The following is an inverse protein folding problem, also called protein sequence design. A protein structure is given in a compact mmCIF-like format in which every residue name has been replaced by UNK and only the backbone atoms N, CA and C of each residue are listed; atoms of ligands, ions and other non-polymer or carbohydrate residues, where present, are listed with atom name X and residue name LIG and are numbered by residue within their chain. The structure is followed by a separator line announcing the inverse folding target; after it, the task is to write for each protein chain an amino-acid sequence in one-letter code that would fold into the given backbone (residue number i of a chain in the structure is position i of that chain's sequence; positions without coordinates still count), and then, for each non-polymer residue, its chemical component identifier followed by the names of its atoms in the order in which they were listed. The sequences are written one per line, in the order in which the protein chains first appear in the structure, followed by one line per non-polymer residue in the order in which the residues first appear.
data_IF_082521414954
#
_entry.id   IF_082521414954
#
_cell.length_a   1.000
_cell.length_b   1.000
_cell.length_c   1.000
_cell.angle_alpha   90.00
_cell.angle_beta   90.00
_cell.angle_gamma   90.00
#
_symmetry.space_group_name_H-M   'P 1'
#
loop_
_entity.id
_entity.type
_entity.pdbx_description
1 polymer ?
#
# COMPACT_ATOMS: atom_id res chain seq x y z
N UNK A 1 -9.73 -4.03 15.05
CA UNK A 1 -9.50 -3.68 13.75
C UNK A 1 -9.55 -4.67 13.06
N UNK A 2 -10.50 -4.09 11.78
CA UNK A 2 -10.85 -4.77 11.02
C UNK A 2 -9.69 -5.00 10.05
N UNK A 3 -9.37 -5.78 9.07
CA UNK A 3 -8.21 -5.85 8.07
C UNK A 3 -9.05 -5.33 6.87
N UNK A 4 -10.14 -5.06 6.43
CA UNK A 4 -10.67 -4.63 5.47
C UNK A 4 -10.63 -2.87 6.27
N UNK A 5 -10.39 -2.22 7.11
CA UNK A 5 -10.64 -0.98 8.02
C UNK A 5 -9.12 -0.77 6.97
N UNK A 6 -8.15 -1.45 7.66
CA UNK A 6 -6.94 -1.17 7.72
C UNK A 6 -6.80 -0.57 5.59
N UNK A 7 -7.46 -1.87 4.94
CA UNK A 7 -7.18 -1.15 3.68
C UNK A 7 -7.91 -0.37 2.91
N UNK A 8 -8.96 -0.17 3.32
CA UNK A 8 -9.77 1.35 2.84
C UNK A 8 -8.50 2.44 3.91
N UNK A 9 -8.13 2.96 4.99
CA UNK A 9 -7.48 3.73 5.34
C UNK A 9 -6.39 3.72 4.57
N UNK A 10 -5.44 2.41 4.24
CA UNK A 10 -4.29 2.31 3.08
C UNK A 10 -4.54 2.64 1.63
N UNK A 11 -5.93 2.72 1.44
CA UNK A 11 -6.13 2.86 -0.11
C UNK A 11 -6.56 4.49 -0.13
N UNK A 12 -6.41 5.18 0.81
CA UNK A 12 -7.21 6.61 1.52
C UNK A 12 -8.34 6.79 0.66
N UNK A 13 -9.41 5.64 0.88
CA UNK A 13 -10.54 5.51 0.47
C UNK A 13 -11.02 6.59 1.89
N UNK A 14 -11.02 6.28 2.99
CA UNK A 14 -10.97 6.50 4.46
C UNK A 14 -10.44 7.10 5.06
N UNK A 15 -10.85 8.59 5.95
CA UNK A 15 -9.86 9.17 6.50
C UNK A 15 -9.35 8.49 7.52
N UNK A 16 -7.73 8.94 7.73
CA UNK A 16 -6.94 7.77 8.88
C UNK A 16 -7.58 8.11 10.12
N UNK A 17 -7.72 7.21 10.77
CA UNK A 17 -8.16 7.27 12.63
C UNK A 17 -7.57 8.17 13.06
N UNK A 18 -8.32 9.41 13.80
CA UNK A 18 -7.65 10.26 14.60
C UNK A 18 -6.65 10.20 15.94
N UNK A 19 -6.98 8.72 16.27
CA UNK A 19 -6.55 8.47 17.25
C UNK A 19 -5.32 7.88 17.20
N UNK A 20 -4.77 7.82 16.00
CA UNK A 20 -4.02 7.17 15.26
C UNK A 20 -2.35 7.84 15.72
N UNK A 21 -1.07 7.08 16.12
CA UNK A 21 0.20 7.58 16.33
C UNK A 21 0.62 8.67 14.97
N UNK A 22 0.65 10.03 15.51
CA UNK A 22 0.90 11.06 14.07
C UNK A 22 2.45 11.29 14.56
N UNK A 23 3.34 9.84 14.66
CA UNK A 23 4.78 9.43 13.62
C UNK A 23 4.84 9.70 12.82
N UNK A 24 5.89 10.04 12.30
CA UNK A 24 6.97 10.15 11.00
C UNK A 24 7.05 8.80 10.30
N UNK A 25 7.64 8.33 11.86
CA UNK A 25 7.62 6.74 11.21
C UNK A 25 6.16 6.06 10.41
N UNK A 26 5.20 6.17 11.16
CA UNK A 26 3.93 5.63 10.41
C UNK A 26 3.96 6.40 8.86
N UNK A 27 4.22 7.31 8.92
CA UNK A 27 3.81 7.86 7.85
C UNK A 27 5.26 7.53 6.59
N UNK A 28 6.22 6.62 6.77
CA UNK A 28 7.25 6.15 5.87
C UNK A 28 6.62 4.38 5.90
N UNK A 29 6.40 4.07 7.38
CA UNK A 29 5.60 2.52 6.77
C UNK A 29 4.38 2.69 5.54
N UNK A 30 3.88 3.61 5.89
CA UNK A 30 2.86 3.64 4.63
C UNK A 30 3.42 4.54 3.29
N UNK A 31 4.74 4.79 3.06
CA UNK A 31 4.93 5.19 2.10
C UNK A 31 5.89 3.73 1.40
N UNK A 32 6.16 3.22 2.74
CA UNK A 32 7.17 2.03 2.05
C UNK A 32 5.79 0.43 1.22
N UNK A 33 5.36 0.65 1.92
CA UNK A 33 4.09 -0.25 1.50
C UNK A 33 3.63 0.14 0.23
N UNK A 34 3.37 1.73 -0.08
CA UNK A 34 2.74 2.13 -1.87
C UNK A 34 4.07 2.07 -2.37
N UNK A 35 5.32 2.03 -2.17
CA UNK A 35 6.25 1.52 -2.98
C UNK A 35 6.07 0.36 -3.49
N UNK A 36 6.16 -0.72 -2.36
CA UNK A 36 6.46 -1.89 -2.76
C UNK A 36 5.13 -2.56 -3.56
N UNK A 37 3.86 -2.06 -3.06
CA UNK A 37 2.76 -2.29 -4.11
C UNK A 37 3.03 -1.88 -5.84
N UNK A 38 3.20 -0.79 -5.84
CA UNK A 38 3.91 -0.44 -7.16
C UNK A 38 5.08 -1.05 -7.72
N UNK A 39 6.41 -1.77 -7.29
CA UNK A 39 7.25 -2.51 -7.31
C UNK A 39 6.76 -3.68 -7.78
N UNK A 40 6.28 -4.44 -6.90
CA UNK A 40 5.16 -5.56 -7.33
C UNK A 40 4.11 -5.66 -8.19
N UNK A 41 3.01 -4.95 -8.84
CA UNK A 41 2.71 -4.51 -10.04
C UNK A 41 3.60 -4.59 -10.91
N UNK A 42 4.80 -3.96 -11.11
CA UNK A 42 5.92 -3.58 -12.34
C UNK A 42 6.32 -5.24 -12.69
N UNK A 43 6.88 -6.07 -11.68
CA UNK A 43 7.39 -7.34 -11.94
C UNK A 43 6.22 -7.76 -12.10
N UNK A 44 4.70 -7.98 -11.91
CA UNK A 44 3.89 -9.22 -12.69
C UNK A 44 3.66 -8.68 -14.14
N UNK A 45 3.37 -7.10 -14.69
CA UNK A 45 3.79 -6.99 -15.82
C UNK A 45 5.38 -7.22 -16.60
N UNK A 46 5.91 -6.84 -16.23
CA UNK A 46 6.93 -8.07 -16.47
C UNK A 46 7.05 -9.31 -16.84
N UNK A 47 6.69 -9.76 -15.62
CA UNK A 47 6.38 -11.50 -16.18
C UNK A 47 5.35 -11.69 -16.65
N UNK A 48 4.38 -11.23 -17.11
CA UNK A 48 3.57 -11.57 -18.17
C UNK A 48 3.51 -11.19 -19.66
N UNK A 49 4.78 -9.95 -19.61
CA UNK A 49 4.91 -9.97 -21.30
C UNK A 49 5.91 -10.95 -21.07
N UNK A 50 6.69 -11.60 -19.99
CA UNK A 50 7.85 -12.55 -20.76
C UNK A 50 6.96 -14.33 -21.02
N UNK A 51 5.99 -13.96 -20.15
CA UNK A 51 5.11 -15.43 -20.21
C UNK A 51 4.18 -15.16 -21.83
N UNK A 52 3.66 -14.14 -22.12
CA UNK A 52 2.68 -13.79 -23.09
C UNK A 52 3.89 -14.00 -24.52
N UNK A 53 4.97 -13.40 -24.71
CA UNK A 53 5.76 -13.28 -25.94
C UNK A 53 7.18 -14.32 -25.88
#
# INVERSE_FOLDING_TARGET
MGVWKQIAEYLYIRKPDPDRPKSLFVKYMHGINRLSIFLFIIALIILAIKLLR
#
